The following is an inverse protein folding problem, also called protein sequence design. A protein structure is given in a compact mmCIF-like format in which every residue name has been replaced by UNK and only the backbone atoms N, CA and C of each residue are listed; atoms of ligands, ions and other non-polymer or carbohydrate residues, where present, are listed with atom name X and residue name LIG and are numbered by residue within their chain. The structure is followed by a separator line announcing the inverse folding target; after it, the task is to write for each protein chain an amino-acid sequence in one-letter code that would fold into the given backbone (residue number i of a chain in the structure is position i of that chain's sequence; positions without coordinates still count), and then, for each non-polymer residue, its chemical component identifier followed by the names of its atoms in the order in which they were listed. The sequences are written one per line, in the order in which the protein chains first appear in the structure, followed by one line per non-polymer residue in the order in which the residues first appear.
data_IF_520971649474
#
_entry.id   IF_520971649474
#
_cell.length_a   1.000
_cell.length_b   1.000
_cell.length_c   1.000
_cell.angle_alpha   90.00
_cell.angle_beta   90.00
_cell.angle_gamma   90.00
#
_symmetry.space_group_name_H-M   'P 1'
#
loop_
_entity.id
_entity.type
_entity.pdbx_description
1 polymer ?
#
# COMPACT_ATOMS: atom_id res chain seq x y z
N UNK A 1 -5.64 -11.34 -28.95
CA UNK A 1 -4.77 -10.28 -28.08
C UNK A 1 -4.32 -10.56 -27.19
N UNK A 2 -3.16 -10.11 -26.50
CA UNK A 2 -2.52 -10.67 -25.48
C UNK A 2 -2.79 -9.18 -24.42
N UNK A 3 -2.94 -9.89 -23.77
CA UNK A 3 -3.36 -9.21 -21.82
C UNK A 3 -1.43 -8.35 -21.74
N UNK A 4 -1.50 -6.98 -21.41
CA UNK A 4 -0.42 -6.59 -20.98
C UNK A 4 -0.23 -5.94 -19.66
N UNK A 5 0.37 -6.00 -18.73
CA UNK A 5 0.25 -5.23 -17.60
C UNK A 5 -0.24 -3.71 -17.91
N UNK A 6 -0.85 -3.19 -16.99
CA UNK A 6 -0.87 -1.40 -17.31
C UNK A 6 0.82 -1.05 -16.52
N UNK A 7 1.09 -0.06 -17.76
CA UNK A 7 2.17 0.96 -17.45
C UNK A 7 2.04 1.33 -15.68
N UNK A 8 3.26 1.14 -15.08
CA UNK A 8 3.33 1.21 -13.98
C UNK A 8 2.70 0.80 -12.59
N UNK A 9 2.34 -0.72 -13.24
CA UNK A 9 1.90 -1.55 -12.62
C UNK A 9 2.61 -2.97 -12.47
N UNK A 10 3.40 -3.20 -11.60
CA UNK A 10 3.62 -4.12 -11.52
C UNK A 10 3.37 -5.96 -10.79
N UNK A 11 3.87 -6.75 -11.39
CA UNK A 11 3.54 -8.12 -10.47
C UNK A 11 4.63 -8.07 -9.56
N UNK A 12 4.15 -8.98 -8.25
CA UNK A 12 5.18 -8.94 -7.11
C UNK A 12 5.16 -10.44 -7.74
N UNK A 13 6.13 -10.98 -7.95
CA UNK A 13 6.82 -12.51 -8.18
C UNK A 13 6.93 -13.05 -6.95
N UNK A 14 6.64 -14.74 -6.87
CA UNK A 14 6.63 -15.07 -6.00
C UNK A 14 8.03 -15.35 -4.71
N UNK A 15 9.16 -15.45 -5.51
CA UNK A 15 10.30 -14.75 -4.89
C UNK A 15 10.27 -13.57 -4.17
N UNK A 16 10.11 -12.09 -4.68
CA UNK A 16 9.85 -11.23 -4.28
C UNK A 16 8.38 -11.10 -3.32
N UNK A 17 7.53 -12.11 -3.20
CA UNK A 17 7.07 -11.48 -2.32
C UNK A 17 6.86 -12.10 -0.96
N UNK A 18 7.83 -13.50 -1.21
CA UNK A 18 8.57 -13.51 0.11
C UNK A 18 9.61 -12.39 1.38
N UNK A 19 9.77 -11.79 0.59
CA UNK A 19 11.04 -10.87 0.89
C UNK A 19 9.96 -9.62 1.32
N UNK A 20 8.43 -9.55 0.49
CA UNK A 20 7.56 -8.33 1.11
C UNK A 20 6.95 -8.89 2.28
N UNK A 21 6.78 -10.21 2.45
CA UNK A 21 5.83 -10.71 3.93
C UNK A 21 6.60 -10.57 4.56
N UNK A 22 8.20 -10.73 4.91
CA UNK A 22 9.53 -10.66 5.84
C UNK A 22 9.43 -9.54 5.97
N UNK A 23 9.45 -8.76 5.38
CA UNK A 23 9.45 -7.65 6.13
C UNK A 23 8.06 -6.79 6.59
N UNK A 24 6.83 -7.40 6.21
CA UNK A 24 5.66 -6.70 6.92
C UNK A 24 5.86 -7.46 8.38
N UNK A 25 5.75 -8.90 8.25
CA UNK A 25 5.88 -9.21 9.61
C UNK A 25 6.29 -8.83 10.38
N UNK A 26 7.98 -8.49 10.25
CA UNK A 26 8.82 -7.58 11.55
C UNK A 26 7.72 -6.33 11.75
N UNK A 27 7.76 -5.73 10.43
CA UNK A 27 6.66 -4.51 10.90
C UNK A 27 5.93 -4.28 11.77
N UNK A 28 4.52 -5.43 11.49
CA UNK A 28 3.70 -6.07 12.31
C UNK A 28 4.10 -5.75 13.72
N UNK A 29 5.28 -6.98 13.92
CA UNK A 29 5.43 -6.92 15.10
C UNK A 29 6.09 -5.87 16.06
N UNK A 30 6.57 -5.27 15.24
CA UNK A 30 7.73 -4.29 15.79
C UNK A 30 6.57 -2.99 16.70
N UNK A 31 5.20 -2.81 15.41
CA UNK A 31 4.03 -2.01 16.23
C UNK A 31 3.21 -2.46 16.87
N UNK A 32 3.13 -4.04 17.31
CA UNK A 32 2.56 -4.42 18.31
C UNK A 32 3.23 -4.39 19.67
N UNK A 33 4.66 -4.27 19.80
CA UNK A 33 4.98 -4.06 20.80
C UNK A 33 5.39 -2.96 21.46
N UNK A 34 4.80 -1.79 20.89
CA UNK A 34 4.57 -0.33 21.23
C UNK A 34 3.08 -0.17 21.60
N UNK A 35 2.41 -1.23 21.26
CA UNK A 35 0.73 -0.99 21.56
C UNK A 35 -0.01 -0.16 20.55
N UNK A 36 0.40 -0.39 19.28
CA UNK A 36 -0.20 -0.15 18.06
C UNK A 36 -1.25 -1.09 17.52
N UNK A 37 -2.17 -0.70 17.11
CA UNK A 37 -2.94 -1.63 16.30
C UNK A 37 -3.55 -1.53 14.79
N UNK A 38 -3.56 -2.45 14.12
CA UNK A 38 -3.88 -2.61 12.81
C UNK A 38 -5.32 -1.98 12.04
N UNK A 39 -5.53 -0.49 11.26
CA UNK A 39 -6.64 -0.53 10.45
C UNK A 39 -6.79 -1.01 9.54
N UNK A 40 -7.32 -1.25 8.83
CA UNK A 40 -7.73 -1.52 7.30
C UNK A 40 -8.71 -0.17 6.51
N UNK A 41 -8.54 -0.04 5.54
CA UNK A 41 -9.01 1.39 5.40
C UNK A 41 -9.83 0.63 3.59
N UNK A 42 -10.36 1.04 2.98
CA UNK A 42 -11.25 0.81 1.85
C UNK A 42 -9.78 1.55 1.16
N UNK A 43 -10.35 0.71 -0.25
CA UNK A 43 -9.24 1.08 -1.34
C UNK A 43 -9.05 2.23 -2.22
N UNK A 44 -10.72 1.88 -2.47
CA UNK A 44 -11.34 3.26 -3.27
C UNK A 44 -12.13 4.44 -2.54
N UNK A 45 -12.01 5.36 -2.43
CA UNK A 45 -12.31 6.63 -1.54
C UNK A 45 -13.29 7.81 -2.48
N UNK A 46 -14.10 8.41 -2.25
CA UNK A 46 -14.46 9.68 -2.61
C UNK A 46 -13.50 10.50 -3.61
N UNK A 47 -13.37 10.98 -3.82
CA UNK A 47 -12.44 12.04 -5.01
C UNK A 47 -11.95 13.52 -3.73
N UNK A 48 -13.36 13.95 -3.61
CA UNK A 48 -13.26 15.04 -2.47
C UNK A 48 -12.50 14.57 -1.28
N UNK A 49 -12.37 13.32 -0.83
CA UNK A 49 -11.51 12.89 0.55
C UNK A 49 -9.93 13.26 0.50
N UNK A 50 -9.39 13.21 -0.98
CA UNK A 50 -7.96 13.69 -1.66
C UNK A 50 -8.09 15.02 -1.85
N UNK A 51 -8.85 15.15 -2.57
CA UNK A 51 -8.92 17.10 -2.80
C UNK A 51 -8.87 17.87 -2.01
N UNK A 52 -8.98 17.73 -0.37
CA UNK A 52 -9.02 18.48 0.65
C UNK A 52 -7.58 18.33 1.72
N UNK A 53 -7.27 17.76 1.09
CA UNK A 53 -5.98 16.79 2.33
C UNK A 53 -5.08 17.32 1.41
N UNK A 54 -4.92 17.03 0.53
CA UNK A 54 -3.51 17.65 -0.46
C UNK A 54 -3.62 19.01 -1.05
N UNK A 55 -3.91 20.00 -0.45
CA UNK A 55 -4.15 21.47 -0.81
C UNK A 55 -2.99 21.27 -1.74
N UNK A 56 -3.31 22.42 -3.38
CA UNK A 56 -2.33 23.36 -3.84
C UNK A 56 -0.45 23.61 -3.61
N UNK A 57 -0.08 22.25 -2.97
CA UNK A 57 1.47 22.04 -2.76
C UNK A 57 1.69 20.98 -3.11
N UNK A 58 1.93 20.42 -4.54
CA UNK A 58 3.13 21.20 -4.80
C UNK A 58 3.39 20.08 -6.51
N UNK A 59 4.26 20.93 -7.00
CA UNK A 59 4.64 20.36 -8.89
C UNK A 59 4.86 18.63 -8.76
#
# INVERSE_FOLDING_TARGET
MKVESVRGMRDVLPEEARLWQALEDEIRRTFSLYGYKEIRLPLVELSELFSRGVGEATD
#
